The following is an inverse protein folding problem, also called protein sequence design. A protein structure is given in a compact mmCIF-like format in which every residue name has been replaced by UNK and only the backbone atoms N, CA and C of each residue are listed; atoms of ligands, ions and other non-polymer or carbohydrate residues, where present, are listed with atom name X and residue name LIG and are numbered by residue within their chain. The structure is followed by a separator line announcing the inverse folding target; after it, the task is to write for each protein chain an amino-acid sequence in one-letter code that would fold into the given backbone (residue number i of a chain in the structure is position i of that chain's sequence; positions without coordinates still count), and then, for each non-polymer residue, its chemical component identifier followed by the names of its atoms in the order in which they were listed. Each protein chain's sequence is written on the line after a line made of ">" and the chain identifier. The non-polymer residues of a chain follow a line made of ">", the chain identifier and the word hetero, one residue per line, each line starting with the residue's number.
data_IF_789110627319
#
_entry.id   IF_789110627319
#
_cell.length_a   1.000
_cell.length_b   1.000
_cell.length_c   1.000
_cell.angle_alpha   90.00
_cell.angle_beta   90.00
_cell.angle_gamma   90.00
#
_symmetry.space_group_name_H-M   'P 1'
#
loop_
_entity.id
_entity.type
_entity.pdbx_description
1 polymer ?
#
# COMPACT_ATOMS: atom_id res chain seq x y z
N UNK A 1 -24.15 1.70 19.71
CA UNK A 1 -24.92 1.34 18.04
C UNK A 1 -23.80 0.47 17.47
N UNK A 2 -24.32 -0.88 17.43
CA UNK A 2 -23.47 -1.65 16.90
C UNK A 2 -22.72 -1.45 15.27
N UNK A 3 -21.94 -1.27 14.67
CA UNK A 3 -21.91 -0.76 13.47
C UNK A 3 -20.47 -2.35 13.23
N UNK A 4 -20.98 -3.38 12.71
CA UNK A 4 -20.48 -4.56 12.24
C UNK A 4 -20.13 -4.18 11.25
N UNK A 5 -18.03 -4.17 10.59
CA UNK A 5 -17.37 -4.16 9.95
C UNK A 5 -16.29 -5.47 9.69
N UNK A 6 -15.62 -6.15 8.96
CA UNK A 6 -14.75 -6.68 8.45
C UNK A 6 -13.50 -5.89 8.54
N UNK A 7 -13.63 -4.77 8.36
CA UNK A 7 -12.01 -3.76 7.91
C UNK A 7 -12.64 -1.98 8.58
N UNK A 8 -11.92 -1.97 9.37
CA UNK A 8 -11.93 -0.33 10.01
C UNK A 8 -10.95 0.59 10.09
N UNK A 9 -11.52 2.32 9.18
CA UNK A 9 -9.94 2.87 8.65
C UNK A 9 -10.54 4.11 9.90
N UNK A 10 -9.37 4.60 10.52
CA UNK A 10 -9.34 5.78 11.50
C UNK A 10 -8.74 6.31 11.49
N UNK A 11 -8.43 7.78 11.41
CA UNK A 11 -7.22 9.26 11.70
C UNK A 11 -7.66 9.99 12.66
N UNK A 12 -7.29 10.60 13.36
CA UNK A 12 -6.96 11.95 14.45
C UNK A 12 -6.39 12.85 13.42
N UNK A 13 -6.81 13.66 12.73
CA UNK A 13 -6.07 14.56 11.74
C UNK A 13 -5.79 15.63 12.51
N UNK A 14 -4.85 15.97 12.86
CA UNK A 14 -4.35 17.30 12.88
C UNK A 14 -3.71 18.14 11.78
N UNK A 15 -4.30 19.54 11.26
CA UNK A 15 -3.87 19.82 9.53
C UNK A 15 -2.88 21.08 10.11
N UNK A 16 -1.65 20.40 9.61
CA UNK A 16 0.15 21.21 9.67
C UNK A 16 -0.20 22.21 8.48
N UNK A 17 -0.50 22.12 7.38
CA UNK A 17 0.16 22.69 6.06
C UNK A 17 -1.54 23.27 5.36
N UNK A 18 -2.59 22.99 6.03
CA UNK A 18 -3.63 22.99 5.30
C UNK A 18 -4.74 23.36 6.17
N UNK A 19 -5.77 23.86 5.80
CA UNK A 19 -7.09 24.41 6.55
C UNK A 19 -7.16 23.41 7.19
N UNK A 20 -7.82 23.52 8.66
CA UNK A 20 -9.38 22.21 9.42
C UNK A 20 -10.20 23.03 8.79
N UNK A 21 -10.58 22.08 7.58
CA UNK A 21 -12.09 21.95 6.97
C UNK A 21 -12.67 20.45 6.47
N UNK A 22 -13.79 20.38 6.38
CA UNK A 22 -14.31 19.27 6.54
C UNK A 22 -13.80 18.09 4.60
N UNK A 23 -13.30 19.01 3.92
CA UNK A 23 -12.61 18.74 2.74
C UNK A 23 -11.07 17.88 3.10
N UNK A 24 -10.67 17.86 3.86
CA UNK A 24 -9.58 17.39 4.76
C UNK A 24 -9.75 16.13 5.29
N UNK A 25 -10.17 15.71 5.43
CA UNK A 25 -11.11 15.18 6.55
C UNK A 25 -10.90 13.48 6.20
N UNK A 26 -10.04 12.90 7.28
CA UNK A 26 -10.31 11.44 6.85
C UNK A 26 -11.14 10.15 8.08
N UNK A 27 -11.31 9.02 7.11
CA UNK A 27 -10.91 8.64 6.07
C UNK A 27 -11.11 9.17 5.22
N UNK A 28 -10.25 9.39 3.48
CA UNK A 28 -10.66 9.82 2.44
C UNK A 28 -11.06 8.98 1.63
N UNK A 29 -12.26 8.68 1.11
CA UNK A 29 -12.98 7.74 0.60
C UNK A 29 -13.51 7.86 -1.03
N UNK A 30 -12.86 6.48 -1.70
CA UNK A 30 -13.31 7.25 -3.08
C UNK A 30 -14.08 5.76 -4.04
N UNK A 31 -15.18 5.51 -4.40
CA UNK A 31 -15.29 4.62 -4.88
C UNK A 31 -15.48 3.22 -3.24
N UNK A 32 -14.27 2.04 -3.76
CA UNK A 32 -14.53 0.90 -3.06
C UNK A 32 -13.31 1.31 -2.25
N UNK A 33 -12.16 2.61 -2.22
CA UNK A 33 -11.15 2.71 -1.71
C UNK A 33 -11.29 3.76 -0.25
N UNK A 34 -10.57 3.49 0.98
CA UNK A 34 -10.67 4.04 2.11
C UNK A 34 -9.08 4.67 2.23
N UNK A 35 -8.53 5.89 2.21
CA UNK A 35 -7.19 6.21 2.76
C UNK A 35 -7.15 6.69 3.81
N UNK A 36 -6.52 6.71 4.78
CA UNK A 36 -5.96 7.24 5.64
C UNK A 36 -4.39 7.43 5.35
N UNK A 37 -4.00 8.79 5.99
CA UNK A 37 -2.92 9.40 5.69
C UNK A 37 -1.94 10.36 6.85
N UNK A 38 -1.07 9.53 7.39
CA UNK A 38 -0.29 10.36 8.63
C UNK A 38 1.26 11.04 7.54
N UNK A 39 1.13 11.93 7.25
CA UNK A 39 2.52 12.75 6.59
C UNK A 39 2.29 13.63 5.99
N UNK A 40 3.12 14.56 5.19
CA UNK A 40 3.49 15.41 4.22
C UNK A 40 3.78 15.17 3.00
N UNK A 41 3.37 15.05 1.85
CA UNK A 41 4.31 14.63 0.52
C UNK A 41 5.32 16.02 0.10
N UNK A 42 6.49 15.49 -0.32
CA UNK A 42 6.97 16.52 -0.71
C UNK A 42 6.83 16.96 -2.49
N UNK A 43 6.21 15.49 -3.66
CA UNK A 43 6.26 15.52 -4.50
C UNK A 43 4.40 15.56 -4.84
N UNK A 44 3.85 16.74 -3.69
CA UNK A 44 2.53 16.68 -4.11
C UNK A 44 2.38 17.37 -5.26
N UNK A 45 2.73 18.33 -5.79
CA UNK A 45 2.40 19.40 -7.00
C UNK A 45 2.64 18.53 -8.21
N UNK A 46 3.76 17.73 -8.43
CA UNK A 46 4.21 16.69 -9.85
C UNK A 46 2.75 15.70 -9.63
N UNK A 47 2.54 14.96 -8.23
CA UNK A 47 1.76 13.86 -8.49
C UNK A 47 0.01 14.64 -9.00
N UNK A 48 0.29 15.70 -8.61
CA UNK A 48 -1.49 16.58 -8.40
C UNK A 48 -1.52 16.59 -9.99
N UNK A 49 -0.62 17.73 -10.58
CA UNK A 49 -0.52 17.72 -12.08
C UNK A 49 -0.48 16.48 -13.36
N UNK A 50 -0.12 15.16 -12.89
CA UNK A 50 0.17 14.03 -13.90
C UNK A 50 -1.05 13.56 -13.44
N UNK A 51 -1.90 13.07 -12.18
CA UNK A 51 -3.15 12.82 -12.10
C UNK A 51 -4.34 13.94 -13.00
N UNK A 52 -4.01 15.14 -12.75
CA UNK A 52 -5.19 15.85 -13.63
C UNK A 52 -5.02 15.92 -14.97
N UNK A 53 -3.44 15.31 -15.57
CA UNK A 53 -3.80 14.69 -17.27
C UNK A 53 -4.46 14.13 -17.56
N UNK A 54 -5.37 12.54 -16.60
CA UNK A 54 -5.74 11.72 -16.84
C UNK A 54 -7.03 12.35 -15.87
N UNK A 55 -7.40 12.83 -16.52
CA UNK A 55 -9.30 14.06 -15.96
C UNK A 55 -9.36 13.73 -14.12
N UNK A 56 -8.54 13.48 -13.18
CA UNK A 56 -8.96 13.77 -11.95
C UNK A 56 -9.12 15.11 -11.53
N UNK A 57 -10.01 15.43 -11.01
CA UNK A 57 -10.16 16.90 -10.07
C UNK A 57 -9.78 17.35 -8.94
N UNK A 58 -8.19 17.38 -9.02
CA UNK A 58 -7.83 17.67 -7.23
C UNK A 58 -8.19 19.14 -6.80
N UNK A 59 -9.42 19.10 -6.14
CA UNK A 59 -10.07 20.21 -5.50
C UNK A 59 -10.13 20.37 -4.21
N UNK A 60 -9.91 19.59 -3.23
CA UNK A 60 -10.07 19.51 -1.61
C UNK A 60 -8.35 20.05 -1.20
N UNK A 61 -7.18 20.11 -2.37
CA UNK A 61 -6.04 21.15 -1.62
C UNK A 61 -5.32 20.50 -0.63
N UNK A 62 -5.90 18.79 -0.60
CA UNK A 62 -4.91 17.85 0.46
C UNK A 62 -4.17 16.75 -0.75
N UNK A 63 -3.19 16.14 0.22
CA UNK A 63 -1.79 15.12 -0.44
C UNK A 63 -2.85 14.06 -0.49
N UNK A 64 -3.56 13.72 0.37
CA UNK A 64 -4.52 12.49 0.91
C UNK A 64 -5.54 12.33 -0.46
N UNK A 65 -6.25 13.30 -0.97
CA UNK A 65 -6.70 13.37 -1.90
C UNK A 65 -6.29 12.81 -3.37
N UNK A 66 -4.91 13.20 -3.78
CA UNK A 66 -3.67 13.00 -4.69
C UNK A 66 -3.61 11.77 -4.73
N UNK A 67 -3.53 10.91 -3.42
CA UNK A 67 -2.52 9.68 -2.74
C UNK A 67 -3.63 8.89 -3.37
N UNK A 68 -5.28 9.20 -2.56
CA UNK A 68 -6.33 8.19 -3.48
C UNK A 68 -6.55 8.44 -4.63
N UNK A 69 -6.50 9.26 -5.18
CA UNK A 69 -6.65 9.36 -7.11
C UNK A 69 -5.60 8.19 -7.57
N UNK A 70 -4.12 8.83 -7.21
CA UNK A 70 -3.08 7.40 -7.51
C UNK A 70 -3.63 6.25 -7.56
N UNK A 71 -3.85 5.86 -6.01
CA UNK A 71 -4.78 4.30 -6.36
C UNK A 71 -5.37 4.08 -6.82
N UNK A 72 -6.50 4.58 -7.16
CA UNK A 72 -7.45 4.42 -8.36
C UNK A 72 -7.41 4.48 -9.03
N UNK A 73 -6.40 5.21 -9.91
CA UNK A 73 -5.62 5.19 -11.55
C UNK A 73 -4.88 3.95 -11.49
N UNK A 74 -3.91 3.66 -10.39
CA UNK A 74 -3.23 2.24 -10.29
C UNK A 74 -3.76 1.38 -10.33
N UNK A 75 -4.74 0.98 -8.83
CA UNK A 75 -5.69 -0.21 -8.72
C UNK A 75 -6.55 -0.36 -9.98
N UNK A 76 -7.76 0.73 -10.20
CA UNK A 76 -8.91 0.24 -11.02
C UNK A 76 -8.76 0.64 -12.46
N UNK A 77 -7.91 1.79 -13.17
CA UNK A 77 -7.59 1.65 -14.03
C UNK A 77 -6.62 1.25 -15.05
N UNK A 78 -5.66 0.91 -14.19
CA UNK A 78 -4.43 -0.07 -14.81
C UNK A 78 -4.31 -1.22 -14.62
N UNK A 79 -5.23 -1.74 -13.38
CA UNK A 79 -5.48 -2.96 -12.81
C UNK A 79 -4.39 -3.71 -12.28
N UNK A 80 -3.76 -2.75 -11.60
CA UNK A 80 -2.10 -3.15 -10.99
C UNK A 80 -2.73 -4.03 -9.39
N UNK A 81 -1.77 -4.71 -8.61
CA UNK A 81 -1.73 -5.13 -7.75
C UNK A 81 -1.49 -4.45 -7.01
N UNK A 82 -2.20 -4.51 -5.31
CA UNK A 82 -1.86 -3.73 -4.56
C UNK A 82 -0.22 -3.96 -4.19
N UNK A 83 0.49 -5.14 -4.29
CA UNK A 83 1.99 -5.14 -3.84
C UNK A 83 2.33 -4.19 -5.34
N UNK A 84 2.02 -4.15 -6.61
CA UNK A 84 2.77 -3.29 -7.48
C UNK A 84 2.57 -2.24 -7.28
N UNK A 85 1.43 -1.68 -6.77
CA UNK A 85 1.13 -0.17 -6.18
C UNK A 85 2.36 0.05 -5.35
N UNK A 86 2.68 -0.52 -4.55
CA UNK A 86 3.37 0.17 -3.08
C UNK A 86 4.97 -0.44 -4.17
N UNK A 87 5.33 -0.56 -5.14
CA UNK A 87 6.44 -0.76 -5.53
C UNK A 87 6.59 0.46 -6.89
N UNK A 88 5.25 1.18 -7.05
CA UNK A 88 5.14 2.11 -7.75
C UNK A 88 5.64 3.87 -6.57
N UNK A 89 4.22 3.36 -5.61
CA UNK A 89 4.34 4.88 -4.85
C UNK A 89 5.70 4.88 -3.46
N UNK A 90 5.93 3.92 -3.58
CA UNK A 90 7.24 4.05 -2.49
C UNK A 90 8.49 2.72 -3.18
N UNK A 91 8.91 3.28 -4.58
CA UNK A 91 9.70 2.61 -5.06
C UNK A 91 11.00 2.52 -5.00
N UNK A 92 11.32 0.99 -4.55
CA UNK A 92 12.57 0.65 -4.22
C UNK A 92 13.77 1.70 -4.86
N UNK A 93 14.74 1.60 -4.29
CA UNK A 93 16.37 2.52 -4.50
C UNK A 93 16.55 1.44 -5.76
N UNK A 94 17.58 1.48 -6.30
CA UNK A 94 18.08 1.07 -7.95
C UNK A 94 19.08 0.21 -6.79
N UNK A 95 19.88 0.65 -6.11
CA UNK A 95 20.71 -0.45 -5.72
C UNK A 95 20.25 -2.14 -4.82
N UNK A 96 18.83 -1.68 -4.68
CA UNK A 96 17.72 -2.92 -3.74
C UNK A 96 17.08 -3.64 -5.14
N UNK A 97 16.76 -3.24 -6.28
CA UNK A 97 16.24 -3.72 -7.45
C UNK A 97 17.75 -4.45 -7.86
N UNK A 98 19.21 -4.11 -8.10
CA UNK A 98 19.54 -4.86 -8.89
C UNK A 98 20.31 -5.86 -7.77
N UNK A 99 19.79 -6.03 -6.52
CA UNK A 99 19.86 -7.23 -5.91
C UNK A 99 18.78 -8.04 -5.97
N UNK A 100 17.95 -8.07 -6.73
CA UNK A 100 16.85 -8.94 -6.93
C UNK A 100 17.06 -10.15 -8.28
N UNK A 101 15.92 -10.93 -7.98
CA UNK A 101 16.21 -11.72 -9.39
C UNK A 101 16.12 -11.25 -10.72
N UNK A 102 16.33 -11.83 -11.53
CA UNK A 102 16.55 -10.92 -12.90
C UNK A 102 15.17 -10.62 -13.83
N UNK A 103 14.23 -11.31 -13.08
CA UNK A 103 12.58 -11.36 -13.59
C UNK A 103 12.18 -10.39 -12.34
N UNK A 104 12.49 -10.25 -11.59
CA UNK A 104 11.86 -9.02 -10.33
C UNK A 104 12.65 -7.57 -10.62
N UNK A 105 13.82 -7.57 -10.90
CA UNK A 105 14.24 -6.78 -11.54
C UNK A 105 13.32 -5.43 -12.77
N UNK A 106 13.23 -6.91 -13.98
CA UNK A 106 12.59 -6.27 -14.95
C UNK A 106 11.31 -5.49 -14.44
N UNK A 107 10.85 -6.02 -13.91
CA UNK A 107 9.27 -5.84 -13.09
C UNK A 107 9.47 -4.37 -12.28
N UNK A 108 10.58 -4.00 -11.67
CA UNK A 108 10.47 -3.64 -11.06
C UNK A 108 11.12 -1.80 -11.63
N UNK A 109 12.08 -2.24 -12.54
CA UNK A 109 12.26 -0.83 -13.73
C UNK A 109 11.37 -0.69 -14.44
N UNK A 110 10.88 -1.61 -14.99
CA UNK A 110 9.45 -1.14 -15.72
C UNK A 110 8.45 -0.30 -14.88
N UNK A 111 8.08 -0.39 -14.45
CA UNK A 111 6.82 -0.11 -13.18
C UNK A 111 7.69 1.67 -13.04
N UNK A 112 9.08 1.57 -12.30
CA UNK A 112 10.05 2.89 -11.85
C UNK A 112 9.94 3.67 -13.43
N UNK A 113 9.65 3.15 -14.54
CA UNK A 113 10.18 3.99 -15.66
C UNK A 113 8.53 4.38 -15.87
N UNK A 114 7.39 3.64 -16.09
CA UNK A 114 6.37 3.90 -16.68
C UNK A 114 5.50 4.83 -15.77
N UNK A 115 5.79 4.94 -14.62
CA UNK A 115 5.19 5.35 -13.53
C UNK A 115 5.77 6.36 -12.94
N UNK A 116 6.73 6.46 -13.41
CA UNK A 116 7.87 7.29 -12.75
C UNK A 116 7.37 8.80 -11.88
N UNK A 117 6.30 9.54 -12.62
CA UNK A 117 5.74 10.67 -12.47
C UNK A 117 4.52 10.86 -10.84
N UNK A 118 4.66 9.03 -10.36
CA UNK A 118 3.30 8.93 -9.34
C UNK A 118 4.39 8.19 -8.23
N UNK A 119 5.57 8.36 -8.36
CA UNK A 119 6.53 8.36 -6.82
C UNK A 119 6.25 9.74 -5.77
N UNK A 120 5.93 8.76 -4.69
CA UNK A 120 5.35 9.57 -3.92
C UNK A 120 6.92 9.73 -2.66
N UNK A 121 7.46 11.00 -2.45
CA UNK A 121 8.50 11.33 -1.65
C UNK A 121 7.92 12.45 -0.76
N UNK A 122 8.96 12.46 0.19
CA UNK A 122 8.19 13.06 1.81
C UNK A 122 8.07 11.80 2.18
N UNK A 123 7.86 12.38 3.85
CA UNK A 123 7.06 11.22 4.81
C UNK A 123 5.95 11.31 4.74
N UNK A 124 5.62 9.94 4.75
CA UNK A 124 4.29 9.20 4.43
C UNK A 124 4.01 8.09 5.29
N UNK A 125 2.77 7.85 5.68
CA UNK A 125 2.07 6.34 6.32
C UNK A 125 0.89 6.26 5.81
N UNK A 126 0.48 5.49 5.14
CA UNK A 126 -1.23 5.54 4.53
C UNK A 126 -1.23 4.11 4.91
N UNK A 127 -2.58 4.18 4.97
CA UNK A 127 -3.35 2.63 5.19
C UNK A 127 -4.58 3.09 4.04
N UNK A 128 -4.43 2.06 3.56
CA UNK A 128 -5.77 2.07 2.27
C UNK A 128 -7.07 0.76 2.55
N UNK A 129 -7.81 1.00 3.09
CA UNK A 129 -8.92 -0.24 2.54
C UNK A 129 -9.40 -0.14 0.91
N UNK A 130 -9.63 -1.42 0.79
CA UNK A 130 -9.96 -1.82 -0.67
C UNK A 130 -11.02 -2.98 -0.41
N UNK A 131 -11.90 -3.58 -1.72
CA UNK A 131 -12.60 -4.63 -1.44
C UNK A 131 -11.69 -6.00 -1.08
N UNK A 132 -12.28 -6.47 -0.02
CA UNK A 132 -11.39 -7.92 0.27
C UNK A 132 -10.55 -7.69 1.06
N UNK A 133 -9.81 -5.95 1.53
CA UNK A 133 -8.85 -5.91 2.33
C UNK A 133 -8.16 -4.58 2.73
N UNK A 134 -6.72 -4.72 2.78
CA UNK A 134 -5.99 -3.01 3.36
C UNK A 134 -4.85 -3.77 3.50
N UNK A 135 -4.08 -2.58 3.07
CA UNK A 135 -2.71 -2.41 2.52
C UNK A 135 -2.32 -1.60 3.87
N UNK A 136 -1.19 -1.06 4.43
CA UNK A 136 -0.40 -0.09 5.20
C UNK A 136 0.69 -0.41 4.29
N UNK A 137 0.83 1.04 4.27
CA UNK A 137 2.41 1.59 3.59
C UNK A 137 3.08 3.13 3.91
N UNK A 138 4.54 2.63 4.61
CA UNK A 138 5.31 4.01 4.69
C UNK A 138 6.17 4.10 3.56
N UNK A 139 6.09 5.43 3.66
CA UNK A 139 7.78 5.95 2.45
C UNK A 139 8.90 5.18 2.88
N UNK A 140 9.39 5.07 1.59
CA UNK A 140 10.76 3.94 1.07
C UNK A 140 11.76 4.95 2.32
N UNK A 141 11.60 5.55 3.11
CA UNK A 141 12.97 6.03 4.04
C UNK A 141 12.72 5.52 5.21
N UNK A 142 11.24 5.46 5.78
CA UNK A 142 10.92 5.27 6.52
C UNK A 142 10.62 5.91 7.77
N UNK A 143 10.56 7.40 7.16
CA UNK A 143 10.31 8.63 8.06
C UNK A 143 9.11 8.73 8.50
N UNK A 144 8.21 7.95 8.51
CA UNK A 144 7.34 8.32 9.28
C UNK A 144 7.05 6.80 9.84
N UNK A 145 6.52 6.62 11.32
CA UNK A 145 5.95 5.24 11.99
C UNK A 145 5.50 4.31 11.29
N UNK A 146 5.78 3.27 11.76
CA UNK A 146 4.17 2.15 11.55
C UNK A 146 4.38 1.24 12.30
N UNK A 147 3.46 0.30 12.78
CA UNK A 147 3.49 -0.54 13.49
C UNK A 147 2.48 -1.36 13.38
N UNK A 148 2.65 -2.51 13.38
CA UNK A 148 2.00 -3.64 13.52
C UNK A 148 1.60 -4.77 14.28
N UNK A 149 0.50 -5.59 14.96
CA UNK A 149 -0.16 -6.27 15.86
C UNK A 149 -0.82 -6.96 15.52
N UNK A 150 -0.67 -8.37 15.61
CA UNK A 150 -1.93 -9.59 15.48
C UNK A 150 -2.39 -9.77 16.67
N UNK A 151 -3.49 -10.21 16.71
CA UNK A 151 -4.36 -10.92 17.83
C UNK A 151 -5.83 -11.68 17.42
N UNK A 152 -5.06 -13.20 17.46
CA UNK A 152 -6.50 -14.06 16.72
C UNK A 152 -6.20 -13.69 15.55
N UNK A 153 -7.73 -13.48 15.12
CA UNK A 153 -7.73 -13.55 13.89
C UNK A 153 -8.04 -12.21 13.04
N UNK A 154 -7.29 -11.08 13.75
CA UNK A 154 -7.23 -9.60 13.32
C UNK A 154 -5.93 -9.25 13.47
N UNK A 155 -5.79 -7.91 12.59
CA UNK A 155 -4.45 -7.55 12.53
C UNK A 155 -4.74 -6.21 12.79
N UNK A 156 -3.77 -5.23 13.96
CA UNK A 156 -3.75 -4.22 13.81
C UNK A 156 -2.68 -3.35 13.65
N UNK A 157 -2.92 -2.13 13.05
CA UNK A 157 -1.84 -1.21 12.42
C UNK A 157 -2.29 0.31 12.19
N UNK A 158 -1.04 0.94 13.38
CA UNK A 158 -1.26 2.16 13.81
C UNK A 158 0.15 2.71 13.86
N UNK A 159 0.06 3.86 14.13
CA UNK A 159 1.29 4.77 13.94
C UNK A 159 2.15 4.51 14.94
N UNK A 160 1.65 3.94 16.41
CA UNK A 160 2.06 3.76 17.29
C UNK A 160 1.65 2.28 18.53
N UNK A 161 2.66 1.12 18.76
CA UNK A 161 2.28 0.41 19.49
C UNK A 161 1.56 0.43 20.71
N UNK A 162 1.32 1.76 21.46
CA UNK A 162 0.52 1.99 21.83
C UNK A 162 -1.22 2.04 21.96
N UNK A 163 -1.08 2.62 20.67
CA UNK A 163 -2.89 2.55 20.11
C UNK A 163 -3.21 1.16 20.13
N UNK A 164 -2.06 0.41 19.21
CA UNK A 164 -2.85 -1.32 19.38
C UNK A 164 -2.54 -1.67 21.25
N UNK A 165 -1.91 -1.29 21.88
CA UNK A 165 -2.06 -2.09 23.56
C UNK A 165 -3.54 -1.65 23.87
N UNK A 166 -3.82 -0.22 23.25
CA UNK A 166 -5.25 0.24 24.22
C UNK A 166 -6.60 -1.25 23.55
N UNK A 167 -6.41 -1.30 22.27
CA UNK A 167 -7.34 -1.76 21.63
C UNK A 167 -7.00 -3.28 21.61
N UNK A 168 -6.12 -3.96 21.57
CA UNK A 168 -5.65 -5.23 21.91
C UNK A 168 -4.40 -5.16 22.89
N UNK A 169 -4.62 -5.57 24.50
CA UNK A 169 -3.44 -5.39 25.04
C UNK A 169 -2.56 -6.73 25.67
N UNK A 170 -3.18 -7.36 24.79
CA UNK A 170 -2.66 -8.89 24.30
C UNK A 170 -2.14 -9.43 23.39
N UNK A 171 -2.40 -8.25 22.07
CA UNK A 171 -1.89 -8.76 21.11
C UNK A 171 -0.18 -9.15 20.34
N UNK A 172 -0.24 -9.65 20.01
CA UNK A 172 1.02 -10.24 19.32
C UNK A 172 1.41 -10.07 18.12
N UNK A 173 3.10 -10.78 17.79
CA UNK A 173 3.70 -10.46 16.57
C UNK A 173 4.35 -9.09 16.24
N UNK A 174 4.32 -8.38 17.46
CA UNK A 174 4.09 -6.60 17.16
C UNK A 174 5.59 -6.43 16.48
N UNK A 175 5.42 -5.78 15.16
CA UNK A 175 6.44 -5.25 14.72
C UNK A 175 6.77 -4.24 13.68
N UNK A 176 7.55 -3.57 13.07
CA UNK A 176 7.37 -2.77 12.49
C UNK A 176 7.77 -2.67 11.16
N UNK A 177 7.49 -2.78 9.90
CA UNK A 177 7.64 -2.89 8.83
C UNK A 177 8.52 -2.33 8.36
N UNK A 178 9.87 -2.55 6.98
CA UNK A 178 10.56 -1.72 6.50
C UNK A 178 10.36 -0.20 5.52
N UNK A 179 11.09 0.22 5.89
CA UNK A 179 10.63 1.21 4.85
C UNK A 179 10.52 0.83 3.44
N UNK A 180 9.18 1.77 2.75
CA UNK A 180 8.70 0.82 1.62
C UNK A 180 8.14 -0.33 1.38
N UNK A 181 8.19 -1.11 2.52
CA UNK A 181 7.42 -2.42 2.69
C UNK A 181 5.49 -2.44 2.97
N UNK A 182 5.36 -2.98 1.68
CA UNK A 182 3.48 -3.00 1.81
C UNK A 182 3.71 -4.14 3.17
N UNK A 183 2.07 -4.02 4.18
CA UNK A 183 1.81 -5.03 4.56
C UNK A 183 0.37 -5.01 3.93
N UNK A 184 0.00 -6.18 3.62
CA UNK A 184 -1.25 -6.19 2.78
C UNK A 184 -1.66 -7.36 3.48
N UNK A 185 -3.11 -7.08 3.93
CA UNK A 185 -4.07 -8.00 4.77
C UNK A 185 -4.90 -8.32 3.95
N UNK A 186 -5.74 -9.51 3.60
CA UNK A 186 -6.86 -10.20 3.25
C UNK A 186 -7.83 -10.90 3.65
N UNK A 187 -9.23 -10.70 3.28
CA UNK A 187 -10.17 -10.98 3.85
C UNK A 187 -9.82 -12.69 3.38
N UNK A 188 -10.31 -13.63 3.67
CA UNK A 188 -10.70 -15.03 3.22
C UNK A 188 -11.42 -15.76 3.90
N UNK A 189 -12.51 -16.04 2.96
CA UNK A 189 -13.34 -17.18 4.43
C UNK A 189 -14.07 -16.72 5.77
N UNK A 190 -13.55 -14.84 5.79
CA UNK A 190 -14.60 -14.18 7.09
C UNK A 190 -12.81 -14.10 7.69
N UNK A 191 -12.14 -14.67 7.19
CA UNK A 191 -10.89 -14.36 7.80
C UNK A 191 -9.68 -13.48 7.47
N UNK A 192 -8.99 -12.87 8.37
CA UNK A 192 -7.82 -12.14 7.71
C UNK A 192 -6.24 -12.59 7.21
N UNK A 193 -5.58 -12.62 6.26
CA UNK A 193 -4.73 -13.08 6.30
C UNK A 193 -3.42 -12.34 6.20
N UNK A 194 -2.46 -12.07 6.79
CA UNK A 194 -1.16 -11.11 6.31
C UNK A 194 -0.40 -11.70 5.30
N UNK A 195 0.13 -10.30 5.15
CA UNK A 195 1.84 -10.98 4.06
C UNK A 195 2.60 -12.56 4.63
N UNK A 196 2.92 -12.09 5.45
CA UNK A 196 3.68 -13.02 6.34
C UNK A 196 3.61 -14.52 6.40
N UNK A 197 2.08 -14.73 6.46
CA UNK A 197 1.47 -16.23 6.11
C UNK A 197 1.69 -16.60 4.66
N UNK A 198 1.75 -15.96 3.87
CA UNK A 198 2.15 -16.50 2.50
C UNK A 198 3.71 -16.95 2.29
N UNK A 199 4.09 -16.01 3.01
CA UNK A 199 5.73 -16.76 2.82
C UNK A 199 6.59 -17.37 3.55
N UNK A 200 5.34 -18.27 4.44
CA UNK A 200 5.61 -19.36 5.36
C UNK A 200 5.19 -20.85 4.56
N UNK A 201 3.81 -20.67 3.75
CA UNK A 201 3.76 -21.79 2.59
C UNK A 201 4.38 -22.04 1.49
N UNK A 202 4.54 -20.50 0.90
CA UNK A 202 6.30 -20.89 -0.44
C UNK A 202 6.98 -21.54 0.41
N UNK A 203 7.56 -21.39 1.68
CA UNK A 203 8.96 -21.73 1.94
C UNK A 203 8.60 -23.57 2.24
N UNK A 204 7.41 -23.88 2.25
CA UNK A 204 6.59 -25.32 2.62
C UNK A 204 6.56 -25.61 1.33
N UNK A 205 6.44 -24.86 0.41
CA UNK A 205 5.76 -25.70 -1.16
C UNK A 205 7.98 -25.58 -1.69
N UNK A 206 8.77 -24.82 -1.53
CA UNK A 206 9.79 -25.23 -2.31
C UNK A 206 10.42 -26.43 -1.43
N UNK A 207 10.01 -26.41 -0.33
CA UNK A 207 10.57 -27.81 0.68
C UNK A 207 9.90 -29.16 0.13
N UNK A 208 8.75 -29.29 -0.65
CA UNK A 208 7.92 -30.21 -1.34
C UNK A 208 8.11 -30.07 -2.76
N UNK A 209 8.60 -29.64 -3.37
CA UNK A 209 9.20 -29.35 -4.74
C UNK A 209 10.29 -29.55 -5.19
N UNK A 210 10.86 -30.82 -4.95
CA UNK A 210 12.52 -31.01 -5.62
C UNK A 210 11.92 -32.34 -6.80
N UNK A 211 10.98 -32.00 -7.79
CA UNK A 211 11.23 -32.66 -8.94
C UNK A 211 10.60 -32.63 -10.12
N UNK A 212 11.47 -32.23 -11.11
CA UNK A 212 10.43 -32.23 -12.99
C UNK A 212 10.55 -31.14 -13.39
N UNK A 213 11.22 -30.63 -14.54
CA UNK A 213 11.11 -30.03 -16.11
C UNK A 213 10.95 -29.21 -16.08
N UNK A 214 12.13 -28.53 -16.59
CA UNK A 214 12.26 -27.17 -17.70
C UNK A 214 10.85 -27.09 -18.71
N UNK A 215 10.48 -25.52 -18.63
CA UNK A 215 9.48 -25.61 -19.97
C UNK A 215 8.93 -23.94 -20.14
N UNK A 216 9.57 -23.81 -21.04
CA UNK A 216 9.14 -22.57 -21.64
C UNK A 216 9.02 -21.07 -21.50
N UNK A 217 9.54 -19.99 -21.49
CA UNK A 217 9.07 -18.76 -21.34
C UNK A 217 8.46 -18.28 -21.91
N UNK A 218 7.21 -18.14 -21.14
CA UNK A 218 6.47 -17.26 -21.50
C UNK A 218 6.74 -15.33 -20.87
N UNK A 219 6.18 -14.27 -21.37
CA UNK A 219 6.55 -13.30 -20.95
C UNK A 219 5.13 -12.55 -20.26
N UNK A 220 5.14 -12.06 -19.56
CA UNK A 220 3.33 -11.85 -18.40
C UNK A 220 2.54 -10.81 -19.93
N UNK A 221 1.88 -11.51 -20.31
CA UNK A 221 1.05 -11.04 -21.71
C UNK A 221 0.52 -9.66 -20.72
N UNK A 222 -0.11 -9.94 -19.42
CA UNK A 222 -0.58 -8.82 -19.30
C UNK A 222 -0.14 -7.50 -18.55
N UNK A 223 0.63 -7.41 -18.74
CA UNK A 223 1.85 -6.16 -18.93
C UNK A 223 1.60 -5.80 -20.17
N UNK A 224 1.68 -6.13 -21.28
CA UNK A 224 1.71 -5.21 -22.11
C UNK A 224 0.24 -4.81 -23.07
N UNK A 225 -0.20 -5.25 -22.52
CA UNK A 225 -2.08 -4.84 -23.22
C UNK A 225 -2.36 -3.51 -21.75
N UNK A 226 -1.81 -3.42 -21.00
CA UNK A 226 -1.94 -2.08 -20.09
C UNK A 226 -1.49 -0.63 -20.32
N UNK A 227 -0.95 -0.33 -21.55
CA UNK A 227 -0.20 0.68 -21.85
C UNK A 227 -1.20 1.57 -22.25
N UNK A 228 -1.72 2.82 -22.33
CA UNK A 228 -2.55 3.18 -23.46
C UNK A 228 -1.71 3.80 -24.71
#
# INVERSE_FOLDING_TARGET
>A
EDYEAYSWTAHGRYPTNTPGWWGGAHPFALLQYSIVHNGEISSYDTNRRFMEMFGYKCTLQTDTEVITYIADYLLRRQKLTPEELASVIAAPFWSTIDRKPPREQEKLRYLRKVFSSLLITGPFSIVLGFEGGLMALNDRLKLRSMVVGEKDDKVYIASEEAAIRVMAPDAENIYAPAGGEPVIVRVKEGKFYGNRFFDHLAVQRDKAGHGGRAGDGAHPAHLREKLP
#
